data_IF_861102126220
#
_entry.id   IF_861102126220
#
_cell.length_a   1.000
_cell.length_b   1.000
_cell.length_c   1.000
_cell.angle_alpha   90.00
_cell.angle_beta   90.00
_cell.angle_gamma   90.00
#
_symmetry.space_group_name_H-M   'P 1'
#
loop_
_entity.id
_entity.type
_entity.pdbx_description
1 polymer ?
#
# COMPACT_ATOMS: atom_id res chain seq x y z
N UNK A 1 -60.17 10.22 -17.00
CA UNK A 1 -59.36 10.65 -16.54
C UNK A 1 -57.93 9.20 -15.62
N UNK A 2 -58.32 8.35 -16.56
CA UNK A 2 -57.31 7.31 -16.82
C UNK A 2 -55.75 7.18 -16.82
N UNK A 3 -55.94 8.49 -18.11
CA UNK A 3 -54.43 8.69 -18.92
C UNK A 3 -53.43 9.94 -18.03
N UNK A 4 -54.32 10.06 -17.56
CA UNK A 4 -53.46 11.87 -16.23
C UNK A 4 -52.82 10.33 -15.20
N UNK A 5 -53.54 9.34 -14.34
CA UNK A 5 -52.94 8.85 -13.62
C UNK A 5 -51.73 8.22 -14.13
N UNK A 6 -51.95 7.44 -15.09
CA UNK A 6 -51.03 6.86 -15.87
C UNK A 6 -49.30 7.54 -16.24
N UNK A 7 -49.64 8.69 -16.97
CA UNK A 7 -48.65 9.82 -17.06
C UNK A 7 -47.96 10.32 -15.40
N UNK A 8 -48.82 10.48 -14.75
CA UNK A 8 -48.17 9.94 -12.68
C UNK A 8 -47.51 9.59 -12.80
N UNK A 9 -47.91 7.81 -12.84
CA UNK A 9 -46.96 6.62 -12.34
C UNK A 9 -45.70 6.55 -13.38
N UNK A 10 -45.63 6.39 -14.15
CA UNK A 10 -44.49 6.30 -15.19
C UNK A 10 -43.84 7.66 -14.34
N UNK A 11 -44.23 9.23 -14.76
CA UNK A 11 -43.11 9.95 -14.07
C UNK A 11 -42.44 9.50 -12.73
N UNK A 12 -43.26 8.70 -11.64
CA UNK A 12 -42.97 8.48 -10.33
C UNK A 12 -42.00 7.12 -10.75
N UNK A 13 -42.13 6.25 -11.25
CA UNK A 13 -40.69 5.22 -11.85
C UNK A 13 -39.87 5.96 -12.55
N UNK A 14 -39.99 6.64 -13.15
CA UNK A 14 -38.85 7.57 -13.79
C UNK A 14 -37.72 8.35 -13.02
N UNK A 15 -38.36 8.80 -11.93
CA UNK A 15 -37.96 9.43 -10.90
C UNK A 15 -37.01 8.49 -9.94
N UNK A 16 -37.75 7.80 -9.73
CA UNK A 16 -37.16 6.40 -8.50
C UNK A 16 -36.22 5.67 -9.70
N UNK A 17 -35.72 5.62 -10.45
CA UNK A 17 -35.01 5.20 -11.26
C UNK A 17 -33.76 6.10 -11.41
N UNK A 18 -33.89 7.40 -11.65
CA UNK A 18 -32.97 8.43 -11.81
C UNK A 18 -32.39 9.17 -10.46
N UNK A 19 -33.24 8.34 -9.22
CA UNK A 19 -32.37 8.46 -8.00
C UNK A 19 -31.79 7.20 -7.76
N UNK A 20 -32.11 6.35 -8.30
CA UNK A 20 -31.08 5.03 -8.23
C UNK A 20 -30.35 5.14 -8.64
N UNK A 21 -30.31 5.38 -9.91
CA UNK A 21 -29.05 5.22 -10.95
C UNK A 21 -27.75 6.72 -10.30
N UNK A 22 -28.17 7.66 -9.86
CA UNK A 22 -27.36 8.66 -9.37
C UNK A 22 -26.63 8.24 -8.11
N UNK A 23 -27.11 7.63 -7.53
CA UNK A 23 -26.86 6.97 -6.40
C UNK A 23 -25.92 5.73 -6.46
N UNK A 24 -26.27 5.07 -7.68
CA UNK A 24 -25.14 4.22 -8.11
C UNK A 24 -23.97 4.45 -8.55
N UNK A 25 -24.19 5.81 -9.30
CA UNK A 25 -22.69 6.71 -10.05
C UNK A 25 -22.30 7.36 -9.30
N UNK A 26 -22.97 7.60 -8.13
CA UNK A 26 -22.25 8.76 -7.17
C UNK A 26 -21.12 7.46 -6.23
N UNK A 27 -21.87 6.53 -6.09
CA UNK A 27 -21.38 5.07 -4.40
C UNK A 27 -19.81 4.51 -6.16
N UNK A 28 -20.10 4.67 -7.30
CA UNK A 28 -19.12 3.74 -8.47
C UNK A 28 -17.86 4.62 -8.31
N UNK A 29 -18.28 6.08 -8.42
CA UNK A 29 -17.51 7.11 -8.78
C UNK A 29 -16.32 7.05 -7.32
N UNK A 30 -16.90 6.96 -5.97
CA UNK A 30 -16.02 6.83 -4.86
C UNK A 30 -16.11 6.06 -4.96
N UNK A 31 -15.87 4.58 -5.06
CA UNK A 31 -15.56 3.54 -5.48
C UNK A 31 -14.30 3.27 -5.94
N UNK A 32 -14.61 4.32 -7.41
CA UNK A 32 -13.11 3.94 -8.31
C UNK A 32 -12.03 5.38 -8.19
N UNK A 33 -12.38 6.11 -7.43
CA UNK A 33 -11.72 7.20 -6.61
C UNK A 33 -10.97 6.74 -5.27
N UNK A 34 -11.43 6.03 -4.30
CA UNK A 34 -10.93 5.45 -3.32
C UNK A 34 -10.17 3.91 -3.95
N UNK A 35 -10.47 3.36 -5.39
CA UNK A 35 -9.50 2.43 -5.52
C UNK A 35 -8.54 3.19 -6.67
N UNK A 36 -8.27 3.84 -6.90
CA UNK A 36 -7.28 4.43 -7.69
C UNK A 36 -7.01 6.23 -7.10
N UNK A 37 -7.02 6.24 -5.89
CA UNK A 37 -6.00 6.71 -5.00
C UNK A 37 -4.43 5.92 -5.23
N UNK A 38 -3.69 6.69 -6.59
CA UNK A 38 -2.51 6.32 -6.77
C UNK A 38 -1.97 7.05 -4.88
N UNK A 39 -1.24 6.28 -4.28
CA UNK A 39 -0.75 6.29 -2.84
C UNK A 39 0.60 7.04 -2.77
N UNK A 40 0.50 8.05 -2.64
CA UNK A 40 1.66 8.88 -2.93
C UNK A 40 2.21 9.46 -1.59
N UNK A 41 3.63 9.20 -1.86
CA UNK A 41 4.56 8.94 -0.55
C UNK A 41 4.63 10.31 0.29
N UNK A 42 4.46 10.41 1.54
CA UNK A 42 4.64 11.03 2.40
C UNK A 42 4.41 10.97 4.23
N UNK A 43 3.97 9.50 3.66
CA UNK A 43 3.71 8.96 5.39
C UNK A 43 4.49 7.95 5.77
N UNK A 44 5.39 7.50 5.36
CA UNK A 44 6.66 5.98 5.28
C UNK A 44 6.69 6.37 7.05
N UNK A 45 6.44 5.80 7.73
CA UNK A 45 6.85 6.09 9.11
C UNK A 45 8.11 5.40 9.28
N UNK A 46 9.43 6.71 9.40
CA UNK A 46 10.84 6.11 9.47
C UNK A 46 11.31 5.48 11.17
N UNK A 47 11.58 3.92 11.20
CA UNK A 47 12.28 3.37 12.04
C UNK A 47 13.61 4.44 12.39
N UNK A 48 13.43 5.30 13.27
CA UNK A 48 14.87 5.93 13.31
C UNK A 48 15.87 5.19 14.59
N UNK A 49 16.68 4.90 14.42
CA UNK A 49 17.82 4.36 15.35
C UNK A 49 18.93 5.38 14.61
N UNK A 50 20.08 5.56 16.03
CA UNK A 50 21.04 6.18 15.40
C UNK A 50 22.22 5.14 14.66
N UNK A 51 21.87 3.57 14.51
CA UNK A 51 22.53 3.42 13.34
C UNK A 51 21.86 3.19 11.96
N UNK A 52 21.07 3.72 11.82
CA UNK A 52 20.78 4.13 10.36
C UNK A 52 21.71 5.54 9.63
N UNK A 53 22.48 5.75 8.82
CA UNK A 53 23.08 6.89 7.81
C UNK A 53 22.07 7.04 7.26
N UNK A 54 21.37 6.32 6.42
CA UNK A 54 20.20 6.53 5.18
C UNK A 54 19.15 6.04 5.34
N UNK A 55 17.95 6.38 5.20
CA UNK A 55 16.85 5.60 4.95
C UNK A 55 16.31 6.18 3.71
N UNK A 56 15.84 5.40 2.70
CA UNK A 56 14.79 5.36 1.82
C UNK A 56 13.81 4.43 1.48
N UNK A 57 12.78 4.72 0.73
CA UNK A 57 11.50 3.83 1.19
C UNK A 57 10.39 4.21 -0.08
N UNK A 58 10.14 3.32 -0.55
CA UNK A 58 8.75 3.70 -1.73
C UNK A 58 7.74 2.55 -2.09
N UNK A 59 7.10 2.45 -2.29
CA UNK A 59 5.81 1.66 -3.05
C UNK A 59 5.99 1.59 -4.33
N UNK A 60 6.05 -0.22 -5.00
CA UNK A 60 5.86 -0.02 -6.44
C UNK A 60 4.99 -1.54 -6.26
N UNK A 61 3.69 -1.31 -7.19
CA UNK A 61 3.28 -2.32 -7.56
C UNK A 61 2.51 -2.41 -6.39
N UNK A 62 1.78 -2.02 -5.19
CA UNK A 62 1.51 -2.26 -3.70
C UNK A 62 2.54 -3.47 -2.93
N UNK A 63 3.56 -3.21 -3.11
CA UNK A 63 4.87 -3.84 -2.73
C UNK A 63 5.49 -2.61 -1.74
N UNK A 64 6.37 -2.86 -0.85
CA UNK A 64 7.13 -1.77 -0.26
C UNK A 64 8.73 -1.84 -0.29
N UNK A 65 9.40 -1.72 -1.26
CA UNK A 65 10.85 -0.86 -1.17
C UNK A 65 11.30 -0.38 0.01
N UNK A 66 12.58 -0.95 0.71
CA UNK A 66 12.98 -0.43 1.71
C UNK A 66 15.02 -0.31 1.67
N UNK A 67 15.92 0.86 1.08
CA UNK A 67 16.61 0.93 1.27
C UNK A 67 17.41 1.50 2.43
N UNK A 68 17.94 0.46 3.05
CA UNK A 68 18.85 1.32 4.25
C UNK A 68 20.01 1.17 4.17
N UNK A 69 21.06 2.19 4.28
CA UNK A 69 22.75 2.44 4.79
C UNK A 69 22.70 2.64 6.02
N UNK A 70 23.32 1.39 6.80
CA UNK A 70 24.22 1.53 8.27
C UNK A 70 25.37 1.61 8.96
N UNK A 71 25.17 2.60 9.92
CA UNK A 71 26.59 2.79 10.45
C UNK A 71 27.30 1.91 10.76
N UNK A 72 27.11 0.62 10.98
CA UNK A 72 27.90 -0.81 11.16
C UNK A 72 27.36 -2.31 10.95
N UNK A 73 27.87 -3.28 11.03
CA UNK A 73 27.48 -4.57 10.26
C UNK A 73 25.99 -4.86 11.84
N UNK A 74 25.68 -5.43 11.09
CA UNK A 74 24.14 -6.11 11.97
C UNK A 74 24.17 -7.63 11.76
N UNK A 75 23.53 -8.33 12.74
CA UNK A 75 23.23 -9.65 12.35
C UNK A 75 21.82 -9.50 11.70
N UNK A 76 21.45 -10.94 11.12
CA UNK A 76 19.90 -11.26 10.06
C UNK A 76 18.83 -10.79 11.30
N UNK A 77 19.10 -11.29 12.44
CA UNK A 77 17.85 -11.19 13.16
C UNK A 77 17.68 -10.06 13.25
N UNK A 78 18.81 -8.65 13.73
CA UNK A 78 18.31 -7.38 13.96
C UNK A 78 17.87 -7.08 12.33
N UNK A 79 18.36 -7.35 11.07
CA UNK A 79 17.91 -7.11 9.61
C UNK A 79 16.12 -7.62 9.67
N UNK A 80 16.39 -8.89 10.10
CA UNK A 80 14.66 -9.36 10.25
C UNK A 80 13.79 -8.87 10.73
N UNK A 81 13.75 -8.40 12.02
CA UNK A 81 13.16 -7.89 13.11
C UNK A 81 12.91 -6.32 12.49
N UNK A 82 13.49 -5.68 11.55
CA UNK A 82 13.62 -4.53 10.94
C UNK A 82 12.27 -5.04 9.97
N UNK A 83 12.60 -6.25 8.79
CA UNK A 83 11.65 -6.01 7.92
C UNK A 83 10.60 -6.38 8.17
N UNK A 84 10.63 -6.82 9.17
CA UNK A 84 8.74 -7.39 10.12
C UNK A 84 8.26 -5.94 10.71
N UNK A 85 9.15 -5.08 11.51
CA UNK A 85 7.65 -4.02 11.68
C UNK A 85 7.60 -3.29 10.43
N UNK A 86 7.62 -3.31 9.53
CA UNK A 86 7.52 -2.64 8.21
C UNK A 86 6.18 -3.67 7.69
N UNK A 87 6.52 -4.75 7.79
CA UNK A 87 5.18 -5.62 7.12
C UNK A 87 4.07 -5.72 8.05
N UNK A 88 4.34 -5.59 9.46
CA UNK A 88 3.23 -5.83 10.40
C UNK A 88 2.34 -4.53 10.10
N UNK A 89 3.43 -3.45 9.76
CA UNK A 89 2.38 -1.99 9.74
C UNK A 89 1.56 -1.73 8.83
N UNK A 90 2.59 -2.05 7.46
CA UNK A 90 2.00 -1.77 5.95
C UNK A 90 1.13 -3.11 5.60
N UNK A 91 1.39 -4.21 6.23
CA UNK A 91 0.17 -5.84 5.35
C UNK A 91 0.81 -5.51 4.08
N UNK A 92 1.95 -5.68 3.44
CA UNK A 92 2.33 -5.86 1.97
C UNK A 92 3.90 -6.22 1.86
N UNK A 93 4.01 -6.98 1.51
CA UNK A 93 5.86 -7.71 0.26
C UNK A 93 6.88 -6.51 0.45
N UNK A 94 7.31 -6.94 1.50
CA UNK A 94 8.44 -6.46 1.87
C UNK A 94 10.42 -6.53 1.23
N UNK A 95 10.31 -5.78 0.41
CA UNK A 95 11.77 -6.13 -0.25
C UNK A 95 12.63 -4.92 0.79
N UNK A 96 13.40 -5.48 1.70
CA UNK A 96 14.62 -4.46 2.12
C UNK A 96 16.14 -4.57 1.79
N UNK A 97 16.47 -3.30 0.96
CA UNK A 97 18.51 -3.71 0.69
C UNK A 97 18.82 -3.20 1.96
N UNK A 98 20.02 -4.02 2.35
CA UNK A 98 20.67 -3.39 3.79
C UNK A 98 22.09 -3.17 3.36
N UNK A 99 23.05 -1.78 3.32
CA UNK A 99 24.17 -1.94 2.78
C UNK A 99 24.73 -1.54 4.20
N UNK A 100 25.75 -2.04 4.64
CA UNK A 100 26.90 -1.97 5.48
C UNK A 100 28.58 -2.31 5.12
N UNK A 101 29.61 -1.56 5.45
CA UNK A 101 30.98 -2.08 5.09
C UNK A 101 31.40 -2.60 3.75
N UNK A 102 30.80 -2.56 2.64
CA UNK A 102 30.88 -2.42 0.64
C UNK A 102 30.02 -4.33 0.82
N UNK A 103 29.53 -4.67 1.80
CA UNK A 103 28.46 -5.82 1.89
C UNK A 103 26.89 -5.06 1.49
N UNK A 104 26.52 -5.97 0.84
CA UNK A 104 24.42 -5.60 0.45
C UNK A 104 24.06 -7.02 0.59
N UNK A 105 22.96 -7.02 1.84
CA UNK A 105 22.21 -7.62 2.02
C UNK A 105 20.86 -7.79 1.84
N UNK A 106 19.85 -8.80 1.16
CA UNK A 106 18.43 -8.53 0.54
C UNK A 106 18.00 -8.99 1.36
N UNK A 107 16.51 -8.65 2.34
CA UNK A 107 15.37 -9.27 3.06
C UNK A 107 14.13 -9.31 1.93
N UNK A 108 13.57 -10.67 1.49
CA UNK A 108 12.42 -10.20 1.08
C UNK A 108 11.55 -11.09 1.72
N UNK A 109 9.69 -10.22 2.73
CA UNK A 109 9.24 -11.18 2.82
C UNK A 109 7.88 -10.70 2.36
N UNK A 110 7.34 -12.34 2.06
CA UNK A 110 6.20 -11.76 1.39
C UNK A 110 4.96 -11.81 1.96
N UNK A 111 3.97 -11.71 1.43
CA UNK A 111 2.37 -11.72 2.15
C UNK A 111 1.89 -12.82 2.92
N UNK A 112 2.42 -14.10 3.40
CA UNK A 112 2.36 -15.19 4.29
C UNK A 112 3.60 -14.90 5.27
N UNK A 113 3.85 -13.69 5.22
CA UNK A 113 4.98 -13.90 6.50
C UNK A 113 6.41 -14.59 6.08
N UNK A 114 6.58 -15.23 5.10
CA UNK A 114 7.82 -15.96 4.81
C UNK A 114 9.31 -14.98 4.27
N UNK A 115 10.30 -15.08 5.14
CA UNK A 115 11.21 -13.99 4.87
C UNK A 115 12.50 -14.74 3.97
N UNK A 116 12.99 -14.47 3.27
CA UNK A 116 14.14 -14.92 2.33
C UNK A 116 15.65 -13.97 2.50
N UNK A 117 16.45 -14.42 2.34
CA UNK A 117 18.03 -13.73 2.36
C UNK A 117 18.32 -14.27 1.18
N UNK A 118 19.16 -12.76 0.44
CA UNK A 118 20.23 -12.91 -0.37
C UNK A 118 21.50 -12.29 -0.41
N UNK A 119 22.60 -12.73 0.01
CA UNK A 119 23.32 -12.07 0.79
C UNK A 119 24.20 -12.04 -1.10
N UNK A 120 24.93 -10.71 -1.09
CA UNK A 120 25.52 -10.07 -2.26
C UNK A 120 27.07 -9.61 -1.55
N UNK A 121 28.15 -10.63 -1.91
CA UNK A 121 29.52 -9.71 -1.30
C UNK A 121 30.33 -9.20 -2.73
N UNK A 122 29.69 -7.61 -2.76
CA UNK A 122 30.74 -7.67 -3.68
C UNK A 122 32.65 -6.71 -2.95
#
# INVERSE_FOLDING_TARGET
>A
MKISFFKNFIWFISLILFLFFSSFFLVSITYFNHKNEVITYENIEIYKTNEIQNFNAYFENNDLYIIICLNETKDDLFLLDYAYYYFFKYEKNIYLEASYNNQVNYIVINNNGIASFLINVL
#
